data_IF_260270367791
#
_entry.id   IF_260270367791
#
_cell.length_a   1.000
_cell.length_b   1.000
_cell.length_c   1.000
_cell.angle_alpha   90.00
_cell.angle_beta   90.00
_cell.angle_gamma   90.00
#
_symmetry.space_group_name_H-M   'P 1'
#
loop_
_entity.id
_entity.type
_entity.pdbx_description
1 polymer ?
#
# COMPACT_ATOMS: atom_id res chain seq x y z
N UNK A 1 1.30 -2.47 1.38
CA UNK A 1 0.16 -1.91 1.11
C UNK A 1 -0.15 -0.81 2.04
N UNK A 2 -0.89 -0.36 2.34
CA UNK A 2 -1.20 0.87 3.42
C UNK A 2 -2.67 1.68 3.29
N UNK A 3 -3.21 1.93 4.20
CA UNK A 3 -4.65 2.58 3.50
C UNK A 3 -4.07 4.16 4.27
N UNK A 4 -4.36 5.46 3.33
CA UNK A 4 -3.66 6.86 3.07
C UNK A 4 -5.03 7.60 3.95
N UNK A 5 -4.52 8.53 4.84
CA UNK A 5 -6.06 9.12 5.73
C UNK A 5 -5.51 10.80 5.04
N UNK A 6 -5.87 11.50 4.34
CA UNK A 6 -6.06 12.46 3.81
C UNK A 6 -7.12 13.53 4.26
N UNK A 7 -6.76 14.99 4.86
CA UNK A 7 -7.77 15.35 5.37
C UNK A 7 -9.22 15.92 4.67
N UNK A 8 -10.22 16.23 4.83
CA UNK A 8 -11.21 16.87 3.74
C UNK A 8 -10.70 18.51 3.76
N UNK A 9 -10.27 18.95 4.46
CA UNK A 9 -9.42 20.00 4.43
C UNK A 9 -8.28 20.52 4.77
N UNK A 10 -7.92 21.27 3.60
CA UNK A 10 -6.07 21.02 3.49
C UNK A 10 -5.88 22.18 4.38
N UNK A 11 -4.70 22.21 4.34
CA UNK A 11 -4.01 23.50 5.44
C UNK A 11 -4.04 23.01 6.67
N UNK A 12 -4.24 22.17 7.54
CA UNK A 12 -4.23 22.18 8.96
C UNK A 12 -3.29 20.89 9.42
N UNK A 13 -3.22 20.86 10.74
CA UNK A 13 -2.63 19.86 11.47
C UNK A 13 -3.37 18.94 11.25
N UNK A 14 -2.93 17.33 11.85
CA UNK A 14 -3.39 16.32 12.19
C UNK A 14 -4.79 16.83 13.06
N UNK A 15 -4.33 17.49 14.30
CA UNK A 15 -5.32 17.30 15.66
C UNK A 15 -6.41 18.09 14.81
N UNK A 16 -5.81 19.04 13.76
CA UNK A 16 -7.46 20.71 13.90
C UNK A 16 -8.00 19.55 12.89
N UNK A 17 -8.02 18.49 11.88
CA UNK A 17 -8.65 18.34 11.05
C UNK A 17 -10.02 17.74 11.40
N UNK A 18 -10.84 17.81 10.66
CA UNK A 18 -12.39 17.40 10.95
C UNK A 18 -12.54 16.22 10.69
N UNK A 19 -12.05 15.93 9.34
CA UNK A 19 -12.48 14.63 9.12
C UNK A 19 -11.56 14.32 8.05
N UNK A 20 -11.13 12.70 7.79
CA UNK A 20 -10.29 12.40 7.16
C UNK A 20 -10.84 11.42 5.88
N UNK A 21 -10.48 10.99 4.63
CA UNK A 21 -10.81 10.22 3.82
C UNK A 21 -9.54 9.65 3.50
N UNK A 22 -10.24 7.82 3.21
CA UNK A 22 -9.20 6.80 2.85
C UNK A 22 -9.20 6.99 1.43
N UNK A 23 -7.67 6.28 1.20
CA UNK A 23 -7.45 6.29 -0.14
C UNK A 23 -6.36 5.18 -0.07
N UNK A 24 -6.41 4.06 -0.98
CA UNK A 24 -5.63 3.13 -1.05
C UNK A 24 -4.09 4.17 -1.57
N UNK A 25 -3.06 3.48 -0.93
CA UNK A 25 -1.77 3.96 -0.27
C UNK A 25 -0.60 2.68 -0.79
N UNK A 26 0.80 3.26 -0.70
CA UNK A 26 2.12 2.40 -1.01
C UNK A 26 2.41 2.62 -2.27
N UNK A 27 3.54 3.06 -2.44
CA UNK A 27 4.21 3.71 -3.67
C UNK A 27 4.71 2.26 -4.29
N UNK A 28 5.12 1.09 -4.08
CA UNK A 28 4.86 -0.18 -5.26
C UNK A 28 3.54 -0.50 -5.36
N UNK A 29 2.70 -0.39 -4.70
CA UNK A 29 1.17 -0.24 -5.13
C UNK A 29 0.64 0.24 -6.45
N UNK A 30 0.97 1.53 -6.20
CA UNK A 30 0.59 2.87 -6.72
C UNK A 30 1.43 3.02 -8.16
N UNK A 31 2.95 2.47 -8.50
CA UNK A 31 3.68 1.99 -9.74
C UNK A 31 3.28 0.64 -10.10
N UNK A 32 2.51 -0.45 -9.44
CA UNK A 32 1.92 -1.34 -10.25
C UNK A 32 0.70 -0.98 -11.34
N UNK A 33 -0.07 -0.71 -10.66
CA UNK A 33 -1.35 0.00 -10.78
C UNK A 33 -1.21 1.11 -12.09
N UNK A 34 0.05 1.78 -11.83
CA UNK A 34 0.77 2.92 -13.17
C UNK A 34 0.76 2.14 -14.56
N UNK A 35 1.99 0.98 -14.34
CA UNK A 35 2.00 0.17 -15.34
C UNK A 35 0.86 -0.63 -15.95
N UNK A 36 -0.10 -1.36 -14.66
CA UNK A 36 -1.36 -1.85 -15.63
C UNK A 36 -2.30 -0.93 -16.70
N UNK A 37 -2.65 0.11 -16.05
CA UNK A 37 -3.11 1.48 -16.67
C UNK A 37 -2.38 2.12 -18.32
N UNK A 38 -1.06 1.61 -18.26
CA UNK A 38 -0.56 2.03 -19.55
C UNK A 38 -0.38 0.86 -20.43
N UNK A 39 -1.52 -0.39 -20.12
CA UNK A 39 -1.49 -1.47 -20.85
C UNK A 39 -0.23 -2.21 -20.84
N UNK A 40 0.64 -2.23 -19.45
CA UNK A 40 1.60 -3.29 -19.42
C UNK A 40 0.71 -4.48 -18.59
N UNK A 41 1.70 -5.09 -18.47
CA UNK A 41 1.15 -6.40 -17.10
C UNK A 41 1.92 -6.04 -15.93
N UNK A 42 1.37 -5.97 -14.96
CA UNK A 42 2.02 -6.04 -13.55
C UNK A 42 1.74 -7.32 -12.51
N UNK A 43 2.33 -7.33 -11.36
CA UNK A 43 2.44 -8.00 -10.18
C UNK A 43 2.35 -7.51 -9.04
N UNK A 44 1.58 -7.55 -7.95
CA UNK A 44 2.39 -6.77 -6.96
C UNK A 44 2.51 -8.38 -5.68
N UNK A 45 3.49 -7.49 -4.75
CA UNK A 45 3.91 -8.37 -3.78
C UNK A 45 4.11 -7.66 -2.55
N UNK A 46 3.82 -8.25 -1.56
CA UNK A 46 3.58 -7.86 -0.52
C UNK A 46 2.26 -8.38 0.79
N UNK A 47 2.43 -8.04 1.92
CA UNK A 47 1.82 -8.26 2.66
C UNK A 47 0.66 -7.75 3.69
N UNK A 48 -0.50 -7.64 3.72
CA UNK A 48 -1.26 -6.94 4.43
C UNK A 48 -2.33 -7.22 5.75
N UNK A 49 -2.54 -6.50 7.02
CA UNK A 49 -3.50 -7.34 8.01
C UNK A 49 -4.81 -8.73 6.97
N UNK A 50 -5.23 -9.35 7.72
CA UNK A 50 -6.37 -9.90 7.57
C UNK A 50 -7.60 -9.10 8.11
N UNK A 51 -8.00 -8.39 7.40
CA UNK A 51 -8.86 -7.41 7.73
C UNK A 51 -9.56 -7.16 6.65
N UNK A 52 -10.60 -5.30 7.04
CA UNK A 52 -11.07 -4.79 5.85
C UNK A 52 -10.44 -4.24 5.08
N UNK A 53 -9.61 -3.23 5.58
CA UNK A 53 -9.07 -2.48 4.92
C UNK A 53 -7.25 -3.71 4.06
N UNK A 54 -7.09 -4.54 4.73
CA UNK A 54 -6.23 -5.61 3.77
C UNK A 54 -7.35 -5.87 2.85
N UNK A 55 -8.77 -6.71 2.29
CA UNK A 55 -9.55 -6.89 1.68
C UNK A 55 -9.55 -5.83 0.37
N UNK A 56 -9.95 -4.68 0.92
CA UNK A 56 -10.40 -3.29 0.28
C UNK A 56 -8.81 -3.07 -0.38
N UNK A 57 -7.96 -3.40 -0.35
CA UNK A 57 -6.44 -2.91 -0.69
C UNK A 57 -6.50 -3.68 -1.68
N UNK A 58 -6.56 -5.53 -1.74
CA UNK A 58 -6.32 -6.50 -2.69
C UNK A 58 -7.33 -6.60 -3.87
N UNK A 59 -8.74 -6.05 -3.41
CA UNK A 59 -9.66 -5.80 -4.85
C UNK A 59 -9.11 -4.55 -5.27
N UNK A 60 -8.44 -3.65 -4.67
CA UNK A 60 -8.36 -2.23 -5.85
C UNK A 60 -7.32 -2.72 -6.52
N UNK A 61 -6.29 -3.74 -6.41
CA UNK A 61 -5.19 -4.24 -7.27
C UNK A 61 -5.98 -4.86 -8.44
N UNK A 62 -6.91 -5.82 -7.92
CA UNK A 62 -7.95 -6.79 -9.09
C UNK A 62 -8.64 -6.06 -10.00
N UNK A 63 -9.48 -4.87 -9.34
CA UNK A 63 -10.34 -3.54 -10.19
C UNK A 63 -9.14 -2.98 -11.36
N UNK A 64 -7.61 -2.52 -11.14
CA UNK A 64 -7.17 -2.37 -11.54
C UNK A 64 -6.09 -3.30 -12.83
N UNK A 65 -6.12 -4.58 -12.82
CA UNK A 65 -5.68 -5.70 -13.65
C UNK A 65 -4.44 -5.65 -13.23
N UNK A 66 -3.93 -5.42 -11.86
CA UNK A 66 -2.65 -5.74 -11.14
C UNK A 66 -2.64 -7.37 -10.66
N UNK A 67 -2.19 -8.22 -10.89
CA UNK A 67 -1.80 -9.30 -10.49
C UNK A 67 -1.51 -9.24 -8.97
N UNK A 68 -2.30 -10.00 -8.40
CA UNK A 68 -2.29 -9.89 -6.43
C UNK A 68 -2.09 -11.69 -5.95
N UNK A 69 -1.69 -12.28 -7.12
CA UNK A 69 -1.41 -13.64 -6.22
C UNK A 69 -0.12 -13.57 -5.41
N UNK A 70 0.95 -12.60 -5.57
CA UNK A 70 1.76 -12.27 -4.49
C UNK A 70 1.46 -11.76 -3.34
N UNK A 71 -0.05 -11.08 -3.12
CA UNK A 71 -0.31 -10.48 -1.56
C UNK A 71 -0.87 -11.95 -0.80
N UNK A 72 -0.49 -11.44 0.65
CA UNK A 72 -0.41 -12.52 1.48
C UNK A 72 -1.02 -11.45 2.29
N UNK A 73 -1.90 -12.42 3.37
CA UNK A 73 -3.04 -12.08 4.56
C UNK A 73 -2.22 -12.40 5.84
N UNK A 74 -2.40 -11.54 7.06
CA UNK A 74 -1.48 -11.89 8.17
C UNK A 74 -2.45 -11.60 9.47
N UNK A 75 -2.80 -13.19 9.93
CA UNK A 75 -3.95 -12.74 10.83
C UNK A 75 -3.46 -12.12 12.66
N UNK A 76 -2.16 -12.59 12.74
CA UNK A 76 -1.57 -11.49 13.54
C UNK A 76 -1.10 -10.23 13.50
N UNK A 77 -1.45 -9.43 12.45
CA UNK A 77 -0.89 -7.88 11.97
C UNK A 77 -2.47 -7.24 11.28
N UNK A 78 -2.26 -5.77 11.94
CA UNK A 78 -2.93 -5.03 11.17
C UNK A 78 -2.39 -4.41 9.67
N UNK A 79 -3.33 -4.41 8.62
CA UNK A 79 -3.19 -3.41 7.69
C UNK A 79 -2.73 -1.90 8.08
N UNK A 80 -1.56 -1.86 7.33
CA UNK A 80 -0.67 -0.03 8.01
C UNK A 80 -1.75 0.89 7.52
N UNK A 81 -1.81 1.70 8.05
CA UNK A 81 -2.68 3.26 8.32
C UNK A 81 -1.56 4.72 8.46
N UNK A 82 -1.73 5.09 7.71
CA UNK A 82 -0.86 6.66 7.55
C UNK A 82 -1.81 7.76 7.83
N UNK A 83 -1.79 8.68 8.61
CA UNK A 83 -2.53 10.21 8.56
C UNK A 83 -1.38 11.04 7.92
N UNK A 84 -1.83 11.82 6.90
CA UNK A 84 -0.65 12.73 6.25
C UNK A 84 -1.61 13.81 6.09
N UNK A 85 -0.85 15.05 6.26
CA UNK A 85 -1.46 16.68 5.64
C UNK A 85 -0.30 17.42 5.43
N UNK A 86 -0.89 18.18 4.75
CA UNK A 86 0.10 19.32 4.24
C UNK A 86 -0.57 20.70 5.05
N UNK A 87 0.27 21.04 5.54
CA UNK A 87 0.10 22.13 6.43
C UNK A 87 -0.52 23.83 5.71
N UNK A 88 -0.72 25.12 5.91
CA UNK A 88 -0.75 26.23 5.00
C UNK A 88 0.71 26.17 5.20
N UNK A 89 1.67 26.11 6.13
CA UNK A 89 3.05 26.81 6.15
C UNK A 89 3.67 25.95 4.88
N UNK A 90 3.21 25.49 4.26
CA UNK A 90 3.92 24.28 3.54
C UNK A 90 4.42 23.05 4.31
N UNK A 91 4.72 22.14 5.67
CA UNK A 91 5.18 21.33 6.60
C UNK A 91 4.02 20.16 6.16
N UNK A 92 4.32 19.38 6.14
CA UNK A 92 3.65 17.92 5.92
C UNK A 92 4.36 17.24 7.26
N UNK A 93 2.90 16.71 8.07
CA UNK A 93 2.84 16.01 8.73
C UNK A 93 2.90 14.28 8.48
N UNK A 94 3.23 13.22 8.73
CA UNK A 94 2.68 12.01 8.57
C UNK A 94 3.05 10.99 10.20
N UNK A 95 1.67 10.86 9.99
CA UNK A 95 1.81 10.19 11.18
C UNK A 95 1.62 8.48 10.90
N UNK A 96 2.20 7.83 11.38
CA UNK A 96 1.76 6.03 10.79
C UNK A 96 1.25 5.15 11.75
N UNK A 97 0.42 4.45 12.15
CA UNK A 97 -0.24 3.20 12.44
C UNK A 97 0.53 2.32 12.47
N UNK A 98 1.43 1.93 13.55
CA UNK A 98 2.41 0.77 12.91
C UNK A 98 2.97 -0.23 14.14
N UNK A 99 2.01 -1.31 14.52
CA UNK A 99 1.07 -2.15 15.70
C UNK A 99 0.43 -3.57 15.54
N UNK A 100 1.72 -4.43 15.44
CA UNK A 100 2.82 -4.84 14.46
C UNK A 100 2.41 -4.60 13.28
N UNK A 101 3.34 -4.54 11.54
CA UNK A 101 2.68 -4.52 11.00
C UNK A 101 3.14 -5.66 9.77
N UNK A 102 1.82 -5.84 8.95
CA UNK A 102 2.11 -7.15 8.15
C UNK A 102 3.25 -6.97 7.29
N UNK A 103 3.24 -5.64 6.47
CA UNK A 103 3.90 -5.71 5.48
C UNK A 103 5.53 -5.98 6.02
N UNK A 104 6.05 -5.99 7.32
CA UNK A 104 7.29 -5.73 7.82
C UNK A 104 7.80 -7.09 7.91
N UNK A 105 6.58 -8.06 7.89
CA UNK A 105 6.61 -9.64 8.56
C UNK A 105 6.69 -10.10 7.19
N UNK A 106 7.05 -9.99 6.12
CA UNK A 106 6.98 -10.37 5.35
C UNK A 106 7.98 -11.34 4.98
N UNK A 107 8.19 -12.58 4.97
CA UNK A 107 9.59 -13.96 4.87
C UNK A 107 9.84 -13.82 3.84
N UNK A 108 10.81 -14.48 3.17
CA UNK A 108 11.75 -15.40 2.34
C UNK A 108 10.94 -16.28 1.31
N UNK A 109 10.02 -17.25 2.20
CA UNK A 109 9.54 -18.35 2.27
C UNK A 109 8.05 -18.29 2.04
N UNK A 110 7.61 -16.52 1.82
CA UNK A 110 6.52 -16.15 1.29
C UNK A 110 6.34 -15.64 -0.16
N UNK A 111 7.72 -15.66 -0.42
CA UNK A 111 7.86 -15.05 -1.79
C UNK A 111 7.70 -16.12 -2.71
N UNK A 112 6.87 -15.70 -3.53
CA UNK A 112 6.18 -17.03 -5.01
C UNK A 112 7.78 -16.33 -6.02
N UNK A 113 8.80 -17.42 -6.35
CA UNK A 113 9.86 -17.67 -7.30
C UNK A 113 9.76 -17.87 -8.61
N UNK A 114 8.14 -18.12 -8.83
CA UNK A 114 7.54 -18.39 -10.27
C UNK A 114 6.73 -17.39 -10.92
N UNK A 115 6.55 -16.29 -9.91
CA UNK A 115 6.25 -14.86 -10.04
C UNK A 115 7.00 -14.12 -10.10
N UNK A 116 8.21 -13.96 -9.63
CA UNK A 116 9.20 -13.22 -10.01
C UNK A 116 9.95 -13.65 -11.28
N UNK A 117 10.18 -15.11 -11.28
CA UNK A 117 10.64 -15.37 -13.00
C UNK A 117 9.93 -14.82 -14.00
N UNK A 118 8.60 -14.52 -14.24
CA UNK A 118 7.81 -14.45 -15.19
C UNK A 118 7.78 -12.88 -15.62
N UNK A 119 9.08 -11.73 -15.16
CA UNK A 119 8.72 -10.21 -15.66
C UNK A 119 10.09 -10.04 -16.04
N UNK A 120 9.93 -9.18 -16.28
CA UNK A 120 11.17 -8.52 -17.44
C UNK A 120 12.25 -7.57 -16.69
N UNK A 121 11.49 -6.74 -15.38
CA UNK A 121 11.82 -6.19 -14.70
C UNK A 121 11.09 -5.57 -13.81
N UNK A 122 12.37 -5.32 -11.95
CA UNK A 122 11.80 -5.50 -11.04
C UNK A 122 12.14 -4.07 -10.20
N UNK A 123 11.20 -3.65 -9.51
CA UNK A 123 11.43 -2.40 -8.55
C UNK A 123 11.58 -2.39 -7.35
N UNK A 124 12.33 -2.06 -6.60
CA UNK A 124 12.35 -2.09 -5.07
C UNK A 124 11.80 -0.94 -4.41
N UNK A 125 10.89 -0.87 -3.80
CA UNK A 125 10.52 0.43 -2.83
C UNK A 125 11.25 -0.35 -1.35
N UNK A 126 11.90 0.90 -0.35
CA UNK A 126 11.91 0.86 0.96
C UNK A 126 11.72 -0.71 1.74
N UNK A 127 10.49 -1.21 1.36
CA UNK A 127 9.93 -2.08 2.19
C UNK A 127 9.43 -3.19 1.34
N UNK A 128 8.97 -3.61 0.33
CA UNK A 128 7.94 -4.20 -0.84
C UNK A 128 9.31 -4.27 -2.00
N UNK A 129 8.93 -5.51 -2.54
CA UNK A 129 9.77 -5.86 -4.00
C UNK A 129 7.93 -6.00 -5.22
N UNK A 130 8.59 -5.52 -6.45
CA UNK A 130 7.32 -5.66 -7.24
C UNK A 130 7.83 -5.95 -8.79
N UNK A 131 7.09 -6.63 -9.59
CA UNK A 131 7.51 -6.57 -10.65
C UNK A 131 6.47 -6.56 -11.57
#
# INVERSE_FOLDING_TARGET
MLIDFVPTINGLSLADAPAFKKAPGGAPANFAVGIARLGGSSAFIGKVGEDEFGYMLADILKENNVNSEGMRFDPGARTALAFVTLRSDGEREFLFYRNPRADMLLQEAELDFNLIKKVCEEYFGTLNCFI
#
